data_IF_808913362918
#
_entry.id   IF_808913362918
#
_cell.length_a   1.000
_cell.length_b   1.000
_cell.length_c   1.000
_cell.angle_alpha   90.00
_cell.angle_beta   90.00
_cell.angle_gamma   90.00
#
_symmetry.space_group_name_H-M   'P 1'
#
loop_
_entity.id
_entity.type
_entity.pdbx_description
1 polymer ?
#
# COMPACT_ATOMS: atom_id res chain seq x y z
N UNK A 1 1.70 -3.97 12.41
CA UNK A 1 1.62 -5.11 11.44
C UNK A 1 2.57 -5.79 12.19
N UNK A 2 2.06 -7.18 12.58
CA UNK A 2 2.84 -8.68 12.72
C UNK A 2 3.71 -9.05 11.53
N UNK A 3 4.91 -10.08 11.45
CA UNK A 3 6.12 -10.10 10.96
C UNK A 3 5.19 -11.11 9.44
N UNK A 4 4.18 -11.59 9.98
CA UNK A 4 3.43 -12.34 8.60
C UNK A 4 2.43 -11.46 7.33
N UNK A 5 2.02 -10.80 8.01
CA UNK A 5 1.16 -10.31 7.26
C UNK A 5 1.91 -8.75 6.92
N UNK A 6 3.02 -8.83 7.13
CA UNK A 6 4.51 -7.43 6.19
C UNK A 6 4.48 -8.63 5.20
N UNK A 7 5.29 -9.73 5.18
CA UNK A 7 5.83 -10.84 4.15
C UNK A 7 4.87 -10.69 3.22
N UNK A 8 3.26 -10.89 3.35
CA UNK A 8 2.55 -11.19 2.43
C UNK A 8 2.21 -9.80 1.66
N UNK A 9 1.99 -9.06 2.32
CA UNK A 9 2.05 -7.13 1.39
C UNK A 9 3.42 -7.64 0.78
N UNK A 10 4.82 -7.48 0.99
CA UNK A 10 5.78 -7.58 0.25
C UNK A 10 5.87 -8.21 -0.91
N UNK A 11 5.81 -9.98 -0.58
CA UNK A 11 5.32 -10.55 -1.49
C UNK A 11 4.21 -9.84 -2.35
N UNK A 12 2.95 -9.96 -2.41
CA UNK A 12 1.98 -8.96 -3.17
C UNK A 12 2.78 -8.03 -4.10
N UNK A 13 3.07 -7.15 -3.40
CA UNK A 13 3.54 -5.73 -4.07
C UNK A 13 4.70 -6.32 -5.01
N UNK A 14 5.74 -6.55 -4.82
CA UNK A 14 6.59 -7.41 -5.28
C UNK A 14 6.38 -8.36 -6.71
N UNK A 15 5.60 -9.57 -6.32
CA UNK A 15 5.23 -10.85 -7.38
C UNK A 15 4.25 -10.72 -8.28
N UNK A 16 3.09 -9.87 -7.89
CA UNK A 16 1.79 -10.10 -8.81
C UNK A 16 0.87 -8.84 -8.49
N UNK A 17 1.57 -7.66 -7.67
CA UNK A 17 0.39 -6.56 -7.67
C UNK A 17 0.26 -6.34 -8.97
N UNK A 18 1.10 -6.24 -9.82
CA UNK A 18 0.90 -5.27 -11.36
C UNK A 18 -0.26 -6.08 -11.99
N UNK A 19 -0.13 -7.06 -12.10
CA UNK A 19 -0.07 -8.16 -13.27
C UNK A 19 -2.30 -8.79 -12.60
N UNK A 20 -2.70 -8.90 -11.01
CA UNK A 20 -3.46 -8.78 -10.51
C UNK A 20 -4.25 -7.57 -10.50
N UNK A 21 -3.97 -6.40 -10.43
CA UNK A 21 -4.68 -5.44 -10.93
C UNK A 21 -5.01 -5.12 -12.36
N UNK A 22 -4.28 -5.39 -12.86
CA UNK A 22 -4.26 -5.29 -14.03
C UNK A 22 -5.31 -6.44 -14.87
N UNK A 23 -5.40 -7.26 -14.28
CA UNK A 23 -6.67 -8.34 -14.90
C UNK A 23 -7.90 -8.14 -14.23
N UNK A 24 -7.98 -7.34 -12.95
CA UNK A 24 -9.33 -7.31 -12.44
C UNK A 24 -9.55 -6.05 -13.04
N UNK A 25 -8.89 -4.79 -13.12
CA UNK A 25 -9.39 -3.34 -13.67
C UNK A 25 -9.84 -4.16 -15.26
N UNK A 26 -9.57 -5.21 -16.36
CA UNK A 26 -9.95 -5.88 -17.42
C UNK A 26 -11.10 -6.28 -17.35
N UNK A 27 -11.31 -6.93 -16.46
CA UNK A 27 -12.84 -7.56 -16.00
C UNK A 27 -13.40 -6.66 -15.58
N UNK A 28 -13.37 -5.79 -14.92
CA UNK A 28 -14.24 -4.65 -14.24
C UNK A 28 -14.67 -3.63 -15.73
N UNK A 29 -13.71 -3.30 -16.34
CA UNK A 29 -13.97 -2.88 -17.51
C UNK A 29 -14.90 -3.46 -18.37
N UNK A 30 -14.59 -4.54 -18.78
CA UNK A 30 -15.71 -5.69 -19.68
C UNK A 30 -17.35 -5.60 -18.67
N UNK A 31 -17.67 -5.03 -17.91
CA UNK A 31 -18.71 -5.44 -17.13
C UNK A 31 -18.86 -7.04 -16.81
N UNK A 32 -17.72 -7.86 -16.65
CA UNK A 32 -17.46 -9.66 -16.82
C UNK A 32 -18.76 -9.88 -15.62
N UNK A 33 -19.51 -10.92 -16.23
CA UNK A 33 -20.44 -11.59 -15.30
C UNK A 33 -20.06 -12.94 -14.45
N UNK A 34 -18.04 -12.76 -14.22
CA UNK A 34 -17.60 -13.71 -13.23
C UNK A 34 -17.16 -12.58 -12.20
N UNK A 35 -17.70 -11.66 -12.32
CA UNK A 35 -17.70 -10.61 -11.22
C UNK A 35 -18.59 -10.82 -9.95
N UNK A 36 -18.56 -10.48 -8.73
CA UNK A 36 -19.84 -10.39 -7.72
C UNK A 36 -19.79 -8.88 -7.81
N UNK A 37 -21.05 -9.08 -7.27
CA UNK A 37 -21.37 -7.20 -6.93
C UNK A 37 -20.37 -6.56 -5.92
N UNK A 38 -19.79 -7.39 -5.15
CA UNK A 38 -18.80 -6.90 -3.90
C UNK A 38 -17.88 -7.12 -4.15
N UNK A 39 -17.05 -7.69 -5.68
CA UNK A 39 -15.61 -7.58 -5.85
C UNK A 39 -15.14 -6.57 -5.93
N UNK A 40 -16.08 -5.85 -6.32
CA UNK A 40 -15.78 -4.24 -6.42
C UNK A 40 -15.35 -3.15 -5.40
N UNK A 41 -16.06 -3.34 -4.26
CA UNK A 41 -15.56 -2.93 -3.23
C UNK A 41 -14.31 -3.78 -2.33
N UNK A 42 -14.07 -5.40 -2.65
CA UNK A 42 -13.10 -5.57 -1.70
C UNK A 42 -11.96 -5.07 -2.79
N UNK A 43 -11.80 -5.15 -4.13
CA UNK A 43 -10.74 -4.85 -4.91
C UNK A 43 -10.50 -3.10 -4.56
N UNK A 44 -11.41 -2.79 -4.52
CA UNK A 44 -11.32 -0.87 -3.62
C UNK A 44 -10.45 -1.16 -2.39
N UNK A 45 -10.85 -1.83 -1.03
CA UNK A 45 -9.97 -2.12 0.16
C UNK A 45 -8.64 -2.58 0.10
N UNK A 46 -8.63 -4.01 -1.33
CA UNK A 46 -6.90 -4.34 -1.21
C UNK A 46 -6.05 -3.13 -2.22
N UNK A 47 -6.54 -2.42 -2.98
CA UNK A 47 -5.88 -0.83 -3.18
C UNK A 47 -5.45 -0.57 -1.88
N UNK A 48 -6.70 0.68 -1.73
CA UNK A 48 -6.01 1.13 -0.55
C UNK A 48 -5.27 0.50 0.55
N UNK A 49 -5.35 -0.10 0.95
CA UNK A 49 -4.78 -1.12 1.69
C UNK A 49 -2.99 -1.57 1.49
N UNK A 50 -2.74 -1.65 0.13
CA UNK A 50 -1.63 -1.72 -0.04
C UNK A 50 -0.95 -0.49 -0.83
N UNK A 51 -1.85 0.19 -1.01
CA UNK A 51 -1.20 1.12 -1.32
C UNK A 51 -0.70 2.28 -0.13
N UNK A 52 -1.70 1.94 0.69
CA UNK A 52 -1.17 2.90 2.68
C UNK A 52 -0.01 2.17 2.73
N UNK A 53 -0.17 0.53 3.08
CA UNK A 53 1.20 0.04 3.11
C UNK A 53 2.32 0.46 2.78
N UNK A 54 2.44 0.40 1.52
CA UNK A 54 3.59 0.79 0.36
C UNK A 54 3.82 2.42 0.94
N UNK A 55 3.21 2.97 0.78
CA UNK A 55 3.38 4.36 1.60
C UNK A 55 4.14 4.82 2.71
N UNK A 56 3.48 3.85 3.85
CA UNK A 56 4.05 4.12 4.71
C UNK A 56 5.65 3.27 5.14
N UNK A 57 5.55 2.15 4.12
CA UNK A 57 7.19 1.21 4.01
C UNK A 57 8.38 2.21 4.08
N UNK A 58 7.71 3.05 2.80
CA UNK A 58 9.11 4.02 2.39
C UNK A 58 10.51 4.75 3.62
N UNK A 59 9.39 5.55 4.43
CA UNK A 59 9.39 6.73 5.07
C UNK A 59 10.19 5.54 6.30
N UNK A 60 9.20 4.09 6.73
CA UNK A 60 9.87 3.55 7.68
C UNK A 60 11.07 3.03 7.74
N UNK A 61 11.44 2.65 6.56
CA UNK A 61 12.76 1.96 5.85
C UNK A 61 14.09 3.38 5.93
N UNK A 62 13.51 4.33 5.75
CA UNK A 62 14.64 5.64 5.87
C UNK A 62 14.96 5.75 7.20
N UNK A 63 13.82 5.81 8.22
CA UNK A 63 14.05 6.18 9.08
C UNK A 63 14.91 4.96 10.31
N UNK A 64 14.83 4.05 9.86
CA UNK A 64 15.40 2.75 10.56
C UNK A 64 16.81 2.53 9.72
N UNK A 65 17.15 2.95 8.93
CA UNK A 65 18.23 3.13 8.28
C UNK A 65 19.32 4.26 8.83
N UNK A 66 18.60 5.37 8.93
CA UNK A 66 19.09 6.68 9.58
C UNK A 66 19.61 6.17 10.94
N UNK A 67 18.85 5.50 11.25
CA UNK A 67 18.85 5.20 13.67
C UNK A 67 20.05 4.29 13.08
N UNK A 68 20.13 3.46 12.34
CA UNK A 68 21.61 2.27 11.90
C UNK A 68 23.11 3.14 11.96
N UNK A 69 22.56 3.96 10.91
CA UNK A 69 24.02 4.88 10.35
C UNK A 69 24.13 5.53 11.83
N UNK A 70 23.23 6.45 12.81
CA UNK A 70 23.83 7.47 13.83
C UNK A 70 24.21 6.08 14.66
N UNK A 71 23.88 5.28 15.16
CA UNK A 71 24.56 4.00 16.03
C UNK A 71 25.68 3.53 15.82
N UNK A 72 25.76 3.50 14.52
CA UNK A 72 27.22 3.01 14.15
C UNK A 72 28.14 3.84 14.19
N UNK A 73 27.87 5.01 13.84
CA UNK A 73 28.46 6.43 14.40
C UNK A 73 29.21 6.95 15.49
N UNK A 74 28.62 6.82 16.27
CA UNK A 74 28.10 6.76 17.44
C UNK A 74 29.18 5.18 18.45
N UNK A 75 28.76 4.09 18.00
CA UNK A 75 29.72 3.27 18.26
C UNK A 75 31.24 3.20 17.53
N UNK A 76 31.61 3.96 16.57
CA UNK A 76 32.97 3.71 15.65
C UNK A 76 33.18 5.16 16.69
N UNK A 77 32.56 6.68 16.60
CA UNK A 77 33.60 7.25 17.73
C UNK A 77 33.89 6.96 18.99
N UNK A 78 32.77 6.06 20.23
CA UNK A 78 33.39 5.96 21.64
C UNK A 78 34.29 4.88 21.24
N UNK A 79 34.38 3.45 20.43
CA UNK A 79 35.64 2.52 19.95
C UNK A 79 36.73 3.30 19.64
N UNK A 80 36.83 4.63 18.68
CA UNK A 80 38.51 5.40 18.91
C UNK A 80 38.82 6.16 20.03
N UNK A 81 37.82 6.34 20.33
CA UNK A 81 37.97 7.14 22.64
C UNK A 81 38.95 6.21 23.13
N UNK A 82 38.12 4.73 23.24
CA UNK A 82 38.81 3.91 24.44
C UNK A 82 39.75 3.43 24.16
N UNK A 83 39.67 2.63 22.56
CA UNK A 83 40.71 1.54 21.96
C UNK A 83 41.11 1.53 20.86
N UNK A 84 41.40 3.29 20.51
CA UNK A 84 42.16 3.50 19.45
C UNK A 84 41.57 3.32 18.05
N UNK A 85 42.12 3.89 16.94
CA UNK A 85 41.85 3.51 15.59
C UNK A 85 42.04 2.07 15.07
N UNK A 86 42.09 0.95 15.31
CA UNK A 86 42.40 -0.44 14.86
C UNK A 86 41.02 -0.52 15.60
N UNK A 87 40.60 -0.36 16.97
CA UNK A 87 38.65 -0.64 17.23
C UNK A 87 37.80 0.21 16.37
N UNK A 88 38.16 1.30 16.09
CA UNK A 88 36.80 1.91 15.52
C UNK A 88 37.24 1.87 13.86
N UNK A 89 38.13 0.79 13.37
CA UNK A 89 37.85 0.45 12.16
C UNK A 89 37.06 -0.81 11.97
N UNK A 90 37.61 -1.62 13.15
CA UNK A 90 36.74 -2.82 13.51
C UNK A 90 35.22 -3.17 13.59
N UNK A 91 34.82 -1.92 13.84
CA UNK A 91 33.25 -1.34 14.08
C UNK A 91 32.28 -2.00 12.33
N UNK A 92 31.35 -3.07 12.68
CA UNK A 92 30.92 -3.14 11.30
C UNK A 92 29.96 -2.34 10.68
N UNK A 93 29.64 -2.10 9.56
CA UNK A 93 29.25 -0.70 9.08
C UNK A 93 27.65 -1.52 8.84
N UNK A 94 26.92 -0.11 9.24
CA UNK A 94 25.49 -0.85 8.84
C UNK A 94 25.05 -1.69 7.63
N UNK A 95 24.02 -2.39 7.42
CA UNK A 95 23.99 -3.22 6.36
C UNK A 95 23.07 -1.96 5.22
N UNK A 96 23.24 -1.95 3.92
CA UNK A 96 22.59 -0.95 2.93
C UNK A 96 21.66 -0.46 3.28
N UNK A 97 20.99 0.26 2.88
CA UNK A 97 19.72 0.57 2.78
C UNK A 97 18.90 -0.15 1.84
N UNK A 98 17.91 -1.27 2.32
CA UNK A 98 17.29 -2.33 1.55
C UNK A 98 16.09 -1.18 0.25
N UNK A 99 16.57 -2.06 -1.07
CA UNK A 99 15.95 -1.50 -1.92
C UNK A 99 14.06 -1.34 -1.72
N UNK A 100 14.12 -0.32 -2.44
CA UNK A 100 12.54 0.09 -2.56
C UNK A 100 11.51 0.05 -3.59
N UNK A 101 11.32 -0.42 -4.00
CA UNK A 101 10.80 -0.19 -5.39
C UNK A 101 9.25 0.76 -5.68
N UNK A 102 9.35 2.18 -5.62
CA UNK A 102 8.30 2.98 -5.44
C UNK A 102 7.60 3.11 -6.62
N UNK A 103 7.63 1.92 -7.31
CA UNK A 103 7.00 2.43 -8.67
C UNK A 103 5.66 0.97 -8.42
N UNK A 104 5.96 -0.05 -7.35
CA UNK A 104 5.09 -1.21 -7.27
C UNK A 104 3.53 -1.01 -7.47
N UNK A 105 3.11 0.14 -6.94
CA UNK A 105 2.12 0.48 -6.88
C UNK A 105 1.03 1.25 -8.26
N UNK A 106 2.35 1.75 -9.09
CA UNK A 106 1.73 2.43 -10.15
C UNK A 106 0.58 1.73 -11.42
N UNK A 107 0.53 0.39 -11.08
CA UNK A 107 -0.68 -0.25 -11.83
C UNK A 107 -2.39 -0.17 -11.29
N UNK A 108 -2.29 0.42 -10.24
CA UNK A 108 -3.45 1.16 -9.63
C UNK A 108 -3.35 2.98 -9.75
N UNK A 109 -2.65 3.70 -9.95
CA UNK A 109 -2.56 5.09 -10.05
C UNK A 109 -2.34 5.44 -11.13
N UNK A 110 -3.01 4.98 -12.29
CA UNK A 110 -3.36 5.36 -13.69
C UNK A 110 -4.74 5.84 -13.43
N UNK A 111 -4.83 6.69 -14.72
CA UNK A 111 -6.50 7.43 -15.26
C UNK A 111 -7.64 6.36 -15.45
N UNK A 112 -7.05 5.05 -15.67
CA UNK A 112 -8.73 4.17 -15.96
C UNK A 112 -8.75 4.01 -14.10
N UNK A 113 -7.85 3.61 -13.45
CA UNK A 113 -7.97 3.42 -11.64
C UNK A 113 -8.93 4.91 -11.18
N UNK A 114 -8.31 6.01 -11.48
CA UNK A 114 -9.32 7.40 -11.44
C UNK A 114 -10.68 7.33 -11.84
N UNK A 115 -11.17 6.97 -13.16
CA UNK A 115 -12.06 6.80 -13.66
C UNK A 115 -13.32 5.98 -12.77
N UNK A 116 -12.28 5.03 -12.47
CA UNK A 116 -13.24 3.86 -11.90
C UNK A 116 -13.61 4.15 -10.46
N UNK A 117 -12.77 4.38 -9.79
CA UNK A 117 -13.43 5.07 -8.44
C UNK A 117 -14.53 6.08 -8.63
N UNK A 118 -14.14 7.28 -9.34
CA UNK A 118 -15.39 7.96 -9.50
C UNK A 118 -16.66 7.70 -10.26
N UNK A 119 -16.91 6.83 -10.90
CA UNK A 119 -17.71 5.75 -11.62
C UNK A 119 -18.62 4.95 -10.65
N UNK A 120 -17.77 4.48 -9.54
CA UNK A 120 -18.36 3.66 -8.35
C UNK A 120 -18.71 4.80 -7.73
N UNK A 121 -18.21 5.91 -7.40
CA UNK A 121 -19.23 6.95 -6.10
C UNK A 121 -20.03 7.15 -7.00
N UNK A 122 -20.10 7.65 -8.37
CA UNK A 122 -21.58 8.29 -8.77
C UNK A 122 -22.76 6.76 -8.53
N UNK A 123 -22.24 5.59 -9.22
CA UNK A 123 -23.11 4.70 -8.18
C UNK A 123 -23.85 4.55 -7.21
N UNK A 124 -22.80 4.19 -6.27
CA UNK A 124 -23.22 4.18 -4.79
C UNK A 124 -23.93 5.56 -4.79
N UNK A 125 -23.82 6.80 -4.88
CA UNK A 125 -24.58 8.01 -4.52
C UNK A 125 -25.79 7.65 -4.99
N UNK A 126 -25.86 7.69 -6.66
CA UNK A 126 -27.37 7.00 -7.20
C UNK A 126 -28.31 6.47 -6.33
N UNK A 127 -27.68 5.40 -5.94
CA UNK A 127 -28.54 4.36 -5.36
C UNK A 127 -29.10 4.36 -3.89
N UNK A 128 -28.15 5.27 -3.40
CA UNK A 128 -28.51 6.17 -2.18
C UNK A 128 -29.69 6.86 -2.75
N UNK A 129 -29.79 7.70 -2.91
CA UNK A 129 -30.65 8.30 -3.70
C UNK A 129 -32.16 8.04 -3.89
N UNK A 130 -32.09 6.50 -4.91
CA UNK A 130 -32.75 6.03 -5.09
C UNK A 130 -33.62 5.14 -3.50
N UNK A 131 -32.79 4.81 -2.63
CA UNK A 131 -33.06 3.99 -1.45
C UNK A 131 -34.66 5.13 -0.71
N UNK A 132 -33.69 6.20 -0.86
CA UNK A 132 -34.22 7.66 0.35
C UNK A 132 -35.57 7.73 -0.61
N UNK A 133 -35.46 8.03 -1.62
CA UNK A 133 -36.99 8.02 -2.53
C UNK A 133 -38.08 7.19 -2.64
N UNK A 134 -37.70 6.10 -2.50
CA UNK A 134 -38.13 4.74 -1.96
C UNK A 134 -38.75 4.76 -0.64
N UNK A 135 -37.85 4.96 0.38
CA UNK A 135 -38.66 5.17 1.59
C UNK A 135 -39.55 6.66 1.89
N UNK A 136 -39.19 7.47 1.21
CA UNK A 136 -40.24 8.86 1.44
C UNK A 136 -41.28 8.54 0.54
N UNK A 137 -41.46 7.83 -0.67
CA UNK A 137 -42.68 7.05 -1.20
C UNK A 137 -43.40 6.05 -0.36
N UNK A 138 -43.42 4.94 0.28
CA UNK A 138 -43.45 4.17 1.19
C UNK A 138 -43.84 4.66 2.25
N UNK A 139 -42.90 5.99 3.16
CA UNK A 139 -43.91 6.52 4.12
C UNK A 139 -44.64 7.59 3.76
N UNK A 140 -44.91 8.09 2.86
CA UNK A 140 -46.42 9.05 2.46
C UNK A 140 -47.21 8.29 2.38
N UNK A 141 -47.50 6.69 1.79
CA UNK A 141 -48.27 6.00 1.41
C UNK A 141 -48.81 5.18 2.63
N UNK A 142 -48.58 5.37 4.14
CA UNK A 142 -48.79 5.11 5.55
C UNK A 142 -48.99 6.28 6.30
#
# INVERSE_FOLDING_TARGET
LGTALRYVCDSLLSKCYTSLTTSLKNEFRRGSAKLLPNDRLLYFHLIWFLTAYHRAKGPHLSKLHTHAVLAYEAKKALAFQTDGLDASLAVEAPPPMVSYDQKAILSTLDMFSFNFVLQSIEVCATLRRYLVSMVDILTIKY
#
